data_IF_170235619065
#
_entry.id   IF_170235619065
#
_cell.length_a   1.000
_cell.length_b   1.000
_cell.length_c   1.000
_cell.angle_alpha   90.00
_cell.angle_beta   90.00
_cell.angle_gamma   90.00
#
_symmetry.space_group_name_H-M   'P 1'
#
loop_
_entity.id
_entity.type
_entity.pdbx_description
1 polymer ?
#
# COMPACT_ATOMS: atom_id res chain seq x y z
N UNK A 1 5.65 -5.50 9.71
CA UNK A 1 6.13 -3.76 9.84
C UNK A 1 4.98 -3.53 8.68
N UNK A 2 4.90 -3.32 7.38
CA UNK A 2 3.83 -2.84 6.11
C UNK A 2 2.96 -2.92 6.99
N UNK A 3 1.75 -3.96 7.66
CA UNK A 3 0.39 -3.58 8.08
C UNK A 3 0.36 -2.28 9.35
N UNK A 4 1.57 -2.49 10.36
CA UNK A 4 1.92 -1.59 10.90
C UNK A 4 2.05 -0.09 10.23
N UNK A 5 2.80 -0.22 9.18
CA UNK A 5 3.30 0.96 8.53
C UNK A 5 1.77 1.58 7.91
N UNK A 6 0.87 0.79 7.71
CA UNK A 6 -0.54 1.18 7.19
C UNK A 6 -1.17 1.71 7.56
N UNK A 7 -0.98 0.99 9.25
CA UNK A 7 -2.14 1.59 10.23
C UNK A 7 -1.94 2.86 10.70
N UNK A 8 -0.17 3.53 10.50
CA UNK A 8 0.36 4.67 11.41
C UNK A 8 0.16 5.61 10.40
N UNK A 9 -0.45 5.41 9.02
CA UNK A 9 -1.25 6.37 7.76
C UNK A 9 0.33 6.80 7.16
N UNK A 10 1.19 5.79 7.26
CA UNK A 10 2.38 5.77 5.81
C UNK A 10 2.27 4.98 5.00
N UNK A 11 0.98 4.52 4.63
CA UNK A 11 0.34 3.88 3.21
C UNK A 11 0.02 5.10 2.15
N UNK A 12 -0.20 4.37 0.89
CA UNK A 12 -0.90 5.42 0.70
C UNK A 12 -2.34 4.57 -0.28
N UNK A 13 -3.50 5.43 0.37
CA UNK A 13 -5.08 4.75 0.28
C UNK A 13 -5.15 5.24 -1.50
N UNK A 14 -4.95 4.22 -2.37
CA UNK A 14 -5.41 4.27 -3.80
C UNK A 14 -7.01 4.37 -4.33
N UNK A 15 -7.77 3.61 -3.32
CA UNK A 15 -9.12 3.49 -3.11
C UNK A 15 -9.53 3.86 -1.96
N UNK A 16 -10.40 4.45 -1.46
CA UNK A 16 -11.66 4.60 -0.59
C UNK A 16 -12.49 3.09 -0.34
N UNK A 17 -12.73 2.70 0.78
CA UNK A 17 -14.19 2.07 0.57
C UNK A 17 -15.03 3.10 0.15
N UNK A 18 -16.21 2.18 -0.26
CA UNK A 18 -17.21 2.94 -0.74
C UNK A 18 -18.39 3.34 0.23
N UNK A 19 -18.13 2.70 1.60
CA UNK A 19 -19.10 2.67 2.51
C UNK A 19 -18.21 2.87 3.77
N UNK A 20 -18.64 3.61 5.18
CA UNK A 20 -18.23 3.44 6.43
C UNK A 20 -16.95 4.40 6.26
N UNK A 21 -16.28 4.53 7.76
CA UNK A 21 -14.47 4.93 7.94
C UNK A 21 -13.82 3.60 8.50
N UNK A 22 -14.28 2.39 8.65
CA UNK A 22 -13.30 1.48 8.97
C UNK A 22 -13.74 0.57 8.04
N UNK A 23 -12.24 -0.41 7.65
CA UNK A 23 -12.64 -1.30 6.35
C UNK A 23 -11.64 -2.45 7.15
N UNK A 24 -12.01 -3.36 6.70
CA UNK A 24 -11.43 -5.45 7.15
C UNK A 24 -10.75 -5.62 5.65
N UNK A 25 -9.37 -5.62 6.05
CA UNK A 25 -8.30 -5.82 5.18
C UNK A 25 -8.42 -7.56 4.90
N UNK A 26 -9.03 -8.16 3.53
CA UNK A 26 -9.05 -9.11 3.46
C UNK A 26 -7.69 -10.37 2.43
N UNK A 27 -6.87 -9.56 2.00
CA UNK A 27 -6.09 -10.20 1.05
C UNK A 27 -4.65 -8.92 0.87
N UNK A 28 -3.44 -9.49 0.96
CA UNK A 28 -2.71 -8.74 1.51
C UNK A 28 -1.26 -9.49 -0.16
N UNK A 29 -1.18 -9.35 -1.00
CA UNK A 29 -0.21 -9.22 -2.38
C UNK A 29 1.34 -8.43 -2.48
N UNK A 30 2.31 -8.57 -3.01
CA UNK A 30 3.56 -8.11 -3.31
C UNK A 30 3.03 -7.85 -5.37
N UNK A 31 3.57 -6.88 -5.64
CA UNK A 31 3.29 -6.35 -6.57
C UNK A 31 4.24 -5.50 -7.03
N UNK A 32 4.34 -4.64 -7.75
CA UNK A 32 5.18 -4.10 -8.62
C UNK A 32 4.24 -2.29 -8.65
N UNK A 33 5.05 -1.59 -8.32
CA UNK A 33 4.10 -0.02 -9.12
C UNK A 33 5.00 0.60 -10.29
N UNK A 34 3.85 0.31 -11.01
CA UNK A 34 4.72 1.22 -12.52
C UNK A 34 3.79 2.95 -12.22
N UNK A 35 4.97 3.36 -11.87
CA UNK A 35 4.57 4.96 -12.56
C UNK A 35 3.72 5.46 -13.95
N UNK A 36 2.99 6.59 -13.45
CA UNK A 36 2.69 6.90 -14.77
C UNK A 36 4.29 8.41 -15.35
N UNK A 37 4.64 8.65 -14.82
CA UNK A 37 6.80 9.21 -15.12
C UNK A 37 7.09 8.13 -15.51
N UNK A 38 8.08 7.94 -16.58
CA UNK A 38 8.92 7.00 -17.07
C UNK A 38 10.17 7.18 -15.87
N UNK A 39 10.10 5.93 -15.78
CA UNK A 39 11.56 5.02 -14.77
C UNK A 39 11.96 3.89 -14.87
N UNK A 40 13.09 3.58 -14.82
CA UNK A 40 13.97 2.86 -15.08
C UNK A 40 13.63 1.10 -14.31
N UNK A 41 12.79 1.04 -13.47
CA UNK A 41 12.64 0.40 -12.63
C UNK A 41 11.13 0.07 -12.11
N UNK A 42 10.59 -0.91 -11.42
CA UNK A 42 9.95 -0.96 -10.62
C UNK A 42 9.72 -1.15 -9.27
N UNK A 43 9.06 -0.16 -8.21
CA UNK A 43 8.74 -0.27 -7.20
C UNK A 43 8.32 -1.42 -6.89
N UNK A 44 8.59 -1.92 -5.65
CA UNK A 44 7.88 -3.32 -5.00
C UNK A 44 7.00 -3.00 -3.76
N UNK A 45 5.15 -2.80 -3.64
CA UNK A 45 4.91 -2.63 -2.93
C UNK A 45 4.06 -3.48 -2.14
N UNK A 46 3.90 -3.44 -1.10
CA UNK A 46 2.52 -4.56 -0.38
C UNK A 46 1.41 -3.82 -0.79
N UNK A 47 0.43 -4.77 -1.58
CA UNK A 47 -1.44 -4.38 -1.96
C UNK A 47 -2.04 -4.79 -0.77
N UNK A 48 -2.17 -4.10 0.23
CA UNK A 48 -4.03 -4.44 0.57
C UNK A 48 -5.24 -4.49 -0.22
N UNK A 49 -5.92 -5.23 0.06
CA UNK A 49 -7.31 -5.39 -0.48
C UNK A 49 -8.39 -5.69 0.74
N UNK A 50 -9.43 -4.61 0.45
CA UNK A 50 -10.04 -4.85 1.60
C UNK A 50 -11.77 -4.97 1.06
N UNK A 51 -12.68 -4.63 2.39
CA UNK A 51 -14.11 -4.55 1.35
C UNK A 51 -14.05 -3.53 1.08
N UNK A 52 -15.40 -3.52 0.61
CA UNK A 52 -15.76 -2.22 -0.15
C UNK A 52 -15.14 -1.68 -1.18
N UNK A 53 -14.21 -2.59 -1.44
CA UNK A 53 -13.66 -1.94 -2.74
C UNK A 53 -12.02 -1.27 -2.31
N UNK A 54 -11.78 -1.12 -0.87
CA UNK A 54 -10.54 -0.55 -0.39
C UNK A 54 -9.13 -1.08 -1.01
N UNK A 55 -8.29 -0.59 -1.63
CA UNK A 55 -6.93 -0.73 -1.90
C UNK A 55 -6.36 0.49 -1.08
N UNK A 56 -5.30 -0.54 -1.03
CA UNK A 56 -3.71 1.09 -0.25
C UNK A 56 -2.76 -0.10 -0.68
N UNK A 57 -1.26 0.76 -0.62
CA UNK A 57 -0.40 0.48 -1.30
C UNK A 57 0.82 1.06 -0.11
N UNK A 58 1.59 -0.21 0.36
CA UNK A 58 2.82 0.08 1.40
C UNK A 58 4.16 0.01 0.34
N UNK A 59 4.86 0.84 0.21
CA UNK A 59 6.26 0.27 -0.39
C UNK A 59 7.18 -0.84 0.43
N UNK A 60 7.39 -1.92 -0.29
CA UNK A 60 8.26 -3.20 0.19
C UNK A 60 9.38 -3.04 0.48
N UNK A 61 10.06 -1.77 0.11
CA UNK A 61 11.91 -1.38 0.65
C UNK A 61 11.74 -0.35 1.63
N UNK A 62 11.91 -1.52 2.59
CA UNK A 62 12.44 -0.78 4.10
C UNK A 62 13.46 0.73 4.14
N UNK A 63 12.88 1.42 4.79
CA UNK A 63 13.55 3.28 4.57
C UNK A 63 15.50 2.83 4.36
N UNK A 64 16.26 3.51 3.96
CA UNK A 64 17.81 3.57 4.14
C UNK A 64 17.70 3.76 5.66
N UNK A 65 18.80 2.82 5.97
CA UNK A 65 19.27 2.95 7.21
C UNK A 65 20.09 4.37 7.48
N UNK A 66 19.62 4.89 8.57
CA UNK A 66 20.84 6.23 8.52
C UNK A 66 20.94 6.38 10.51
N UNK A 67 22.41 6.29 10.10
CA UNK A 67 23.27 6.52 11.59
C UNK A 67 22.77 7.57 12.61
#
# INVERSE_FOLDING_TARGET
>A
QAWQELQSGMGFIARYPATGASVTVRNVTIAYYDSFEPQMYLQPVFVFEGDDGFVSYVPAVAPPWTE
#
